data_IF_127213511884
#
_entry.id   IF_127213511884
#
_cell.length_a   1.000
_cell.length_b   1.000
_cell.length_c   1.000
_cell.angle_alpha   90.00
_cell.angle_beta   90.00
_cell.angle_gamma   90.00
#
_symmetry.space_group_name_H-M   'P 1'
#
loop_
_entity.id
_entity.type
_entity.pdbx_description
1 polymer ?
#
# COMPACT_ATOMS: atom_id res chain seq x y z
N UNK A 1 -5.87 4.25 22.89
CA UNK A 1 -6.15 2.88 22.57
C UNK A 1 -6.87 2.58 21.34
N UNK A 2 -6.84 3.58 20.61
CA UNK A 2 -7.43 3.05 19.13
C UNK A 2 -6.12 2.91 17.96
N UNK A 3 -4.92 3.28 17.84
CA UNK A 3 -4.00 3.18 16.81
C UNK A 3 -3.40 1.78 17.09
N UNK A 4 -3.81 0.59 17.46
CA UNK A 4 -3.48 -0.80 17.61
C UNK A 4 -4.54 -1.60 16.48
N UNK A 5 -5.63 -0.77 16.88
CA UNK A 5 -6.75 -1.39 16.02
C UNK A 5 -6.60 -1.36 14.77
N UNK A 6 -6.43 -0.31 14.61
CA UNK A 6 -6.42 0.50 12.94
C UNK A 6 -4.94 -0.26 12.43
N UNK A 7 -4.41 -0.03 12.80
CA UNK A 7 -3.38 -0.91 12.19
C UNK A 7 -3.38 -2.23 11.83
N UNK A 8 -3.90 -3.09 12.88
CA UNK A 8 -4.04 -4.43 12.64
C UNK A 8 -5.28 -4.47 11.50
N UNK A 9 -6.28 -3.93 11.08
CA UNK A 9 -7.68 -4.11 10.48
C UNK A 9 -6.68 -3.47 8.97
N UNK A 10 -5.95 -2.07 8.78
CA UNK A 10 -5.18 -1.83 7.63
C UNK A 10 -4.25 -3.31 7.08
N UNK A 11 -3.70 -3.83 7.78
CA UNK A 11 -3.07 -5.19 7.39
C UNK A 11 -3.41 -6.10 6.88
N UNK A 12 -4.68 -5.89 7.41
CA UNK A 12 -5.21 -7.16 7.04
C UNK A 12 -5.76 -6.98 5.89
N UNK A 13 -6.68 -5.61 5.28
CA UNK A 13 -7.15 -5.32 4.02
C UNK A 13 -6.36 -5.03 3.37
N UNK A 14 -4.59 -4.37 2.96
CA UNK A 14 -3.38 -4.89 2.58
C UNK A 14 -3.97 -6.33 2.45
N UNK A 15 -3.46 -7.48 2.91
CA UNK A 15 -3.08 -8.76 2.51
C UNK A 15 -4.20 -9.37 1.81
N UNK A 16 -5.89 -8.99 1.74
CA UNK A 16 -6.92 -9.03 1.10
C UNK A 16 -6.47 -8.40 -0.47
N UNK A 17 -6.39 -7.02 -0.40
CA UNK A 17 -6.03 -6.56 -1.91
C UNK A 17 -4.89 -7.17 -2.51
N UNK A 18 -3.74 -7.54 -1.91
CA UNK A 18 -2.46 -8.43 -2.84
C UNK A 18 -3.76 -9.90 -3.22
N UNK A 19 -4.18 -10.68 -2.64
CA UNK A 19 -5.18 -11.71 -2.41
C UNK A 19 -5.97 -11.61 -3.69
N UNK A 20 -6.28 -10.36 -3.82
CA UNK A 20 -7.74 -10.03 -5.08
C UNK A 20 -6.67 -10.18 -6.20
N UNK A 21 -5.31 -9.67 -6.25
CA UNK A 21 -4.43 -9.30 -7.21
C UNK A 21 -5.27 -8.39 -8.52
N UNK A 22 -5.95 -7.07 -7.82
CA UNK A 22 -6.42 -6.34 -8.44
C UNK A 22 -5.14 -4.71 -8.90
N UNK A 23 -4.10 -5.17 -9.24
CA UNK A 23 -3.00 -4.50 -10.18
C UNK A 23 -3.78 -3.15 -10.69
N UNK A 24 -3.55 -2.28 -10.08
CA UNK A 24 -4.15 -0.58 -10.78
C UNK A 24 -2.65 -0.02 -11.34
N UNK A 25 -2.03 -0.29 -11.28
CA UNK A 25 -0.71 -0.07 -11.82
C UNK A 25 0.81 -0.59 -11.27
N UNK A 26 1.76 -0.79 -12.44
CA UNK A 26 2.50 -1.83 -12.57
C UNK A 26 3.75 -1.29 -12.83
N UNK A 27 5.01 -0.82 -12.17
CA UNK A 27 6.39 -0.36 -12.50
C UNK A 27 7.38 -1.36 -12.56
N UNK A 28 8.82 -0.96 -12.63
CA UNK A 28 9.47 -1.82 -12.23
C UNK A 28 10.23 -1.92 -10.94
N UNK A 29 9.52 -0.28 -10.18
CA UNK A 29 9.87 -0.55 -8.49
C UNK A 29 8.91 -0.76 -7.39
N UNK A 30 8.19 -1.00 -8.35
CA UNK A 30 6.51 -1.17 -7.49
C UNK A 30 5.56 -1.36 -8.17
N UNK A 31 3.92 -2.01 -7.32
CA UNK A 31 2.71 -2.20 -8.03
C UNK A 31 1.75 -2.14 -7.03
N UNK A 32 0.88 -1.59 -7.38
CA UNK A 32 -0.56 -1.21 -6.62
C UNK A 32 -1.73 -1.29 -7.04
N UNK A 33 -1.99 -2.11 -5.87
CA UNK A 33 -3.17 -3.01 -5.41
C UNK A 33 -4.22 -1.75 -5.02
N UNK A 34 -5.48 -2.23 -5.62
CA UNK A 34 -6.53 -1.66 -4.96
C UNK A 34 -6.96 -2.52 -3.67
N UNK A 35 -7.27 -1.13 -3.17
CA UNK A 35 -7.82 -1.87 -1.73
C UNK A 35 -9.09 -2.37 -1.78
N UNK A 36 -9.89 -2.99 -1.16
CA UNK A 36 -11.27 -4.07 -0.96
C UNK A 36 -12.02 -2.86 -0.81
N UNK A 37 -13.32 -3.21 -1.70
CA UNK A 37 -14.43 -1.75 -1.22
C UNK A 37 -14.79 -1.47 0.09
N UNK A 38 -14.65 -0.03 0.56
CA UNK A 38 -15.04 -0.17 1.92
C UNK A 38 -14.88 1.25 2.46
N UNK A 39 -14.56 1.29 3.24
CA UNK A 39 -14.16 2.64 4.14
C UNK A 39 -12.60 2.96 3.71
N UNK A 40 -12.27 2.56 3.13
CA UNK A 40 -10.76 1.82 2.93
C UNK A 40 -10.65 2.19 0.78
N UNK A 41 -11.59 2.73 0.33
CA UNK A 41 -11.90 2.44 -1.05
C UNK A 41 -11.09 3.46 -1.80
N UNK A 42 -10.40 4.94 -1.08
CA UNK A 42 -9.35 5.92 -1.88
C UNK A 42 -8.54 5.60 -1.59
N UNK A 43 -7.79 3.91 -0.87
CA UNK A 43 -6.76 3.66 -0.39
C UNK A 43 -6.31 3.36 -1.48
N UNK A 44 -4.45 3.43 -1.58
CA UNK A 44 -3.95 2.04 -2.96
C UNK A 44 -2.92 1.35 -1.71
N UNK A 45 -2.66 -0.19 -1.46
CA UNK A 45 -1.76 -0.57 -1.43
C UNK A 45 -0.53 -0.11 -2.37
N UNK A 46 0.28 0.04 -2.07
CA UNK A 46 1.92 0.03 -2.90
C UNK A 46 2.79 -1.31 -2.37
N UNK A 47 3.24 -2.39 -3.71
CA UNK A 47 4.28 -3.28 -2.96
C UNK A 47 5.28 -2.72 -3.18
N UNK A 48 6.55 -2.82 -2.62
CA UNK A 48 7.71 -2.31 -3.67
C UNK A 48 8.39 -4.16 -4.34
N UNK A 49 8.82 -4.10 -5.60
CA UNK A 49 9.25 -5.53 -6.11
C UNK A 49 10.64 -5.94 -4.91
N UNK A 50 10.28 -7.16 -5.17
CA UNK A 50 11.78 -7.58 -4.57
C UNK A 50 13.39 -7.16 -5.17
N UNK A 51 13.62 -6.54 -3.62
CA UNK A 51 15.46 -5.80 -4.25
C UNK A 51 15.19 -4.31 -4.26
N UNK A 52 13.98 -3.90 -4.40
CA UNK A 52 13.82 -2.33 -4.38
C UNK A 52 12.32 -2.11 -3.04
N UNK A 53 13.92 -1.56 -1.93
CA UNK A 53 12.93 -0.97 -0.77
C UNK A 53 13.45 0.50 -0.94
N UNK A 54 12.09 1.15 -1.00
CA UNK A 54 12.18 2.86 -0.85
C UNK A 54 11.54 3.66 0.57
N UNK A 55 12.32 4.21 1.26
CA UNK A 55 12.13 4.68 2.53
C UNK A 55 11.15 5.38 2.39
N UNK A 56 10.22 5.45 3.32
CA UNK A 56 8.75 6.20 3.54
C UNK A 56 9.17 7.21 3.50
N UNK A 57 10.22 7.72 4.51
CA UNK A 57 10.10 9.82 3.91
C UNK A 57 10.51 10.04 2.34
N UNK A 58 11.13 8.92 1.15
CA UNK A 58 10.82 9.59 0.35
C UNK A 58 9.93 9.50 -0.37
N UNK A 59 8.85 8.87 0.64
CA UNK A 59 7.48 8.94 -0.55
C UNK A 59 6.69 10.76 0.52
N UNK A 60 6.57 11.47 -0.17
CA UNK A 60 5.74 12.16 0.49
C UNK A 60 4.18 12.20 0.10
N UNK A 61 3.33 12.15 1.32
CA UNK A 61 2.61 12.19 1.17
C UNK A 61 1.61 12.00 2.71
N UNK A 62 0.28 12.56 2.64
CA UNK A 62 -0.26 12.75 4.02
C UNK A 62 -0.40 11.10 5.29
N UNK A 63 -0.19 10.62 4.65
CA UNK A 63 -0.67 9.01 5.45
C UNK A 63 -0.12 7.83 4.83
N UNK A 64 0.55 7.53 5.65
CA UNK A 64 1.43 5.96 4.92
C UNK A 64 1.15 5.06 5.93
N UNK A 65 0.58 3.85 6.21
CA UNK A 65 0.77 2.76 7.37
C UNK A 65 1.91 2.12 6.26
N UNK A 66 2.92 1.55 7.42
CA UNK A 66 4.09 0.33 6.50
C UNK A 66 3.32 -0.46 6.80
N UNK A 67 3.47 -1.52 5.25
CA UNK A 67 3.12 -3.24 5.52
C UNK A 67 4.41 -4.34 4.59
N UNK A 68 4.28 -5.05 5.16
CA UNK A 68 4.58 -6.28 4.94
C UNK A 68 3.92 -7.76 4.52
N UNK A 69 4.07 -7.96 3.37
CA UNK A 69 3.52 -9.21 2.90
C UNK A 69 4.05 -9.94 1.55
N UNK A 70 4.47 -11.24 2.22
CA UNK A 70 4.93 -12.27 1.41
C UNK A 70 6.26 -11.85 1.34
N UNK A 71 7.17 -10.85 2.34
CA UNK A 71 8.64 -10.51 2.45
C UNK A 71 8.47 -9.20 1.66
N UNK A 72 7.65 -8.72 1.09
CA UNK A 72 7.63 -7.49 0.21
C UNK A 72 7.32 -6.36 0.97
N UNK A 73 7.76 -5.83 1.16
CA UNK A 73 7.57 -3.95 1.79
C UNK A 73 6.62 -3.12 1.21
N UNK A 74 6.17 -2.41 2.14
CA UNK A 74 5.29 -1.74 1.04
C UNK A 74 4.51 -0.68 2.16
N UNK A 75 3.36 0.28 1.48
CA UNK A 75 2.72 1.24 2.10
C UNK A 75 1.22 1.40 2.03
N UNK A 76 0.03 1.63 2.93
CA UNK A 76 -0.99 2.31 2.32
C UNK A 76 -1.28 3.31 2.64
N UNK A 77 -1.33 4.28 1.12
CA UNK A 77 -1.56 5.32 0.93
C UNK A 77 -2.83 6.02 0.38
N UNK A 78 -3.01 6.82 0.13
CA UNK A 78 -4.11 7.57 -0.76
C UNK A 78 -3.95 6.64 -2.71
N UNK A 79 -4.78 6.45 -2.62
CA UNK A 79 -5.09 6.26 -4.05
C UNK A 79 -4.50 7.47 -4.85
N UNK A 80 -4.79 8.54 -5.15
CA UNK A 80 -4.30 9.24 -5.88
C UNK A 80 -3.17 9.80 -5.71
N UNK A 81 -2.25 9.63 -4.05
CA UNK A 81 -0.86 10.03 -4.05
C UNK A 81 -0.32 8.47 -5.07
N UNK A 82 -0.89 7.58 -4.58
CA UNK A 82 -0.23 6.25 -5.11
C UNK A 82 -0.41 6.29 -6.98
N UNK A 83 -0.88 6.68 -7.51
CA UNK A 83 -1.12 6.75 -8.94
C UNK A 83 0.01 8.05 -9.13
N UNK A 84 -0.07 9.09 -8.22
CA UNK A 84 1.21 10.54 -8.73
C UNK A 84 2.66 9.91 -8.69
N UNK A 85 2.51 8.93 -7.69
CA UNK A 85 3.77 8.13 -7.55
C UNK A 85 4.65 7.79 -9.19
N UNK A 86 5.68 8.14 -9.58
CA UNK A 86 5.84 8.01 -11.04
C UNK A 86 7.46 8.53 -11.14
N UNK A 87 8.70 7.18 -10.26
CA UNK A 87 9.35 7.14 -11.05
C UNK A 87 10.34 6.99 -12.22
#
# INVERSE_FOLDING_TARGET
>A
MNDVRVSSEMKNRAHQAFQTHQVEKSTDLFEVFKMPQGELDHMSLILFKTGHDIDPERLNGNLFFPVEIEGRKGYVLATEEAMAYGF
#
